data_IF_880280844262
#
_entry.id   IF_880280844262
#
_cell.length_a   1.000
_cell.length_b   1.000
_cell.length_c   1.000
_cell.angle_alpha   90.00
_cell.angle_beta   90.00
_cell.angle_gamma   90.00
#
_symmetry.space_group_name_H-M   'P 1'
#
loop_
_entity.id
_entity.type
_entity.pdbx_description
1 polymer ?
#
# COMPACT_ATOMS: atom_id res chain seq x y z
N UNK A 1 27.46 28.92 -17.37
CA UNK A 1 26.78 28.46 -16.11
C UNK A 1 25.95 28.33 -16.11
N UNK A 2 25.04 27.51 -16.97
CA UNK A 2 23.18 27.08 -16.61
C UNK A 2 23.42 26.39 -15.53
N UNK A 3 22.71 27.27 -14.34
CA UNK A 3 22.23 26.49 -13.46
C UNK A 3 20.68 25.92 -13.64
N UNK A 4 21.53 24.29 -13.40
CA UNK A 4 20.16 23.28 -13.71
C UNK A 4 19.15 23.86 -12.42
N UNK A 5 17.83 24.08 -13.39
CA UNK A 5 16.53 24.83 -12.83
C UNK A 5 16.50 23.19 -11.23
N UNK A 6 16.91 22.02 -11.62
CA UNK A 6 16.24 21.04 -11.04
C UNK A 6 16.89 20.94 -9.67
N UNK A 7 18.37 21.24 -9.81
CA UNK A 7 19.24 21.46 -8.89
C UNK A 7 19.15 22.39 -7.95
N UNK A 8 18.41 23.63 -8.00
CA UNK A 8 17.92 24.57 -6.98
C UNK A 8 16.56 24.12 -6.39
N UNK A 9 15.82 23.35 -7.09
CA UNK A 9 14.12 22.74 -6.85
C UNK A 9 14.54 21.94 -5.75
N UNK A 10 15.51 20.82 -5.88
CA UNK A 10 16.01 20.01 -4.80
C UNK A 10 17.32 20.62 -3.95
N UNK A 11 17.53 21.53 -3.90
CA UNK A 11 17.92 22.08 -2.71
C UNK A 11 16.97 22.74 -1.59
N UNK A 12 15.93 23.18 -1.97
CA UNK A 12 15.42 24.11 -1.69
C UNK A 12 14.03 22.88 -0.50
N UNK A 13 13.62 21.15 -1.46
CA UNK A 13 13.18 20.23 -0.83
C UNK A 13 13.77 19.58 0.20
N UNK A 14 13.28 19.72 1.50
CA UNK A 14 13.89 19.27 2.28
C UNK A 14 14.30 17.92 2.37
N UNK A 15 15.49 17.63 3.03
CA UNK A 15 15.78 16.23 2.82
C UNK A 15 14.65 14.77 3.15
N UNK A 16 14.17 14.08 2.14
CA UNK A 16 13.28 13.38 2.30
C UNK A 16 14.08 12.25 3.45
N UNK A 17 13.01 11.83 4.09
CA UNK A 17 13.42 10.61 5.14
C UNK A 17 13.76 9.87 4.49
N UNK A 18 15.15 9.06 4.56
CA UNK A 18 15.87 8.06 3.79
C UNK A 18 14.69 6.67 4.03
N UNK A 19 15.05 5.78 3.33
CA UNK A 19 13.89 5.01 3.09
C UNK A 19 13.80 4.26 4.54
N UNK A 20 15.15 3.54 5.03
CA UNK A 20 14.93 3.42 6.30
C UNK A 20 14.56 4.11 7.59
N UNK A 21 14.75 5.27 7.80
CA UNK A 21 14.15 6.01 8.52
C UNK A 21 12.15 5.97 8.34
N UNK A 22 11.58 5.97 7.75
CA UNK A 22 10.83 5.83 7.24
C UNK A 22 10.31 4.00 7.77
N UNK A 23 10.89 2.76 7.18
CA UNK A 23 10.84 1.76 7.44
C UNK A 23 10.49 1.78 8.87
N UNK A 24 11.93 2.15 9.75
CA UNK A 24 11.77 2.52 10.82
C UNK A 24 10.59 3.02 11.98
N UNK A 25 10.06 4.09 11.36
CA UNK A 25 8.88 5.02 11.71
C UNK A 25 7.60 4.23 11.51
N UNK A 26 7.80 3.14 10.86
CA UNK A 26 6.33 2.44 10.54
C UNK A 26 6.73 0.80 11.49
N UNK A 27 7.86 0.46 11.55
CA UNK A 27 7.91 -0.88 12.41
C UNK A 27 7.79 -0.12 13.82
N UNK A 28 8.25 1.06 14.12
CA UNK A 28 8.05 1.59 15.71
C UNK A 28 6.43 1.95 16.06
N UNK A 29 5.86 2.10 14.87
CA UNK A 29 4.29 2.33 14.76
C UNK A 29 3.47 0.99 15.02
N UNK A 30 3.72 -0.11 14.27
CA UNK A 30 3.43 -1.18 14.46
C UNK A 30 3.66 -1.88 16.17
N UNK A 31 4.51 -1.33 16.53
CA UNK A 31 5.24 -2.20 17.85
C UNK A 31 4.03 -1.20 18.88
N UNK A 32 3.75 -0.12 18.91
CA UNK A 32 2.89 0.79 19.92
C UNK A 32 1.35 0.61 19.53
N UNK A 33 1.28 0.17 18.12
CA UNK A 33 0.01 -0.42 17.92
C UNK A 33 -0.49 -1.63 16.83
N UNK A 34 -0.34 -2.77 17.81
CA UNK A 34 -0.11 -4.23 16.67
C UNK A 34 -1.37 -4.23 15.83
N UNK A 35 -2.30 -3.58 16.05
CA UNK A 35 -3.24 -3.74 15.18
C UNK A 35 -3.43 -2.98 13.77
N UNK A 36 -2.36 -2.07 13.48
CA UNK A 36 -2.05 -1.37 12.58
C UNK A 36 -2.15 -1.82 11.48
N UNK A 37 -1.65 -2.61 11.05
CA UNK A 37 -1.60 -4.35 10.45
C UNK A 37 -2.72 -4.93 9.59
N UNK A 38 -3.91 -4.81 10.24
CA UNK A 38 -5.07 -5.45 10.31
C UNK A 38 -5.94 -4.01 9.76
N UNK A 39 -6.09 -2.82 9.81
CA UNK A 39 -6.29 -1.76 9.39
C UNK A 39 -5.67 -1.70 8.60
N UNK A 40 -4.55 -1.37 7.95
CA UNK A 40 -4.27 -1.35 6.73
C UNK A 40 -4.32 -2.06 5.52
N UNK A 41 -4.80 -3.75 6.20
CA UNK A 41 -5.13 -4.50 5.65
C UNK A 41 -6.36 -3.76 4.84
N UNK A 42 -7.28 -3.78 5.99
CA UNK A 42 -8.72 -3.46 5.73
C UNK A 42 -9.25 -2.13 4.78
N UNK A 43 -8.30 -1.36 4.99
CA UNK A 43 -8.23 -0.12 4.37
C UNK A 43 -7.93 0.11 2.80
N UNK A 44 -6.89 -0.32 2.83
CA UNK A 44 -6.24 -0.75 1.14
C UNK A 44 -7.19 -1.77 0.56
N UNK A 45 -7.73 -2.80 1.34
CA UNK A 45 -8.85 -3.86 0.41
C UNK A 45 -7.91 -4.67 -0.13
N UNK A 46 -6.81 -4.95 0.34
CA UNK A 46 -6.06 -5.95 0.09
C UNK A 46 -6.71 -7.67 -0.21
N UNK A 47 -7.53 -7.93 0.91
CA UNK A 47 -8.42 -8.88 1.06
C UNK A 47 -9.44 -8.82 0.63
N UNK A 48 -9.73 -7.56 -0.11
CA UNK A 48 -11.22 -7.89 -0.82
C UNK A 48 -11.28 -8.71 -2.36
N UNK A 49 -12.23 -9.36 -2.03
CA UNK A 49 -12.98 -9.99 -3.49
C UNK A 49 -12.74 -8.72 -4.16
N UNK A 50 -12.18 -8.70 -5.62
CA UNK A 50 -12.99 -7.77 -6.12
C UNK A 50 -14.60 -8.16 -7.13
N UNK A 51 -15.22 -6.72 -6.74
CA UNK A 51 -16.73 -6.94 -7.40
C UNK A 51 -16.65 -8.05 -8.91
N UNK A 52 -17.50 -8.91 -9.02
CA UNK A 52 -17.30 -9.61 -10.40
C UNK A 52 -19.45 -9.57 -10.86
N UNK A 53 -19.61 -8.89 -12.19
CA UNK A 53 -21.12 -9.25 -12.75
C UNK A 53 -21.19 -10.72 -13.01
N UNK A 54 -22.01 -11.15 -12.75
CA UNK A 54 -22.31 -12.80 -13.25
C UNK A 54 -23.26 -12.45 -14.73
N UNK A 55 -22.90 -12.29 -15.42
CA UNK A 55 -23.45 -13.16 -16.52
C UNK A 55 -23.85 -14.35 -17.24
N UNK A 56 -25.02 -15.06 -17.40
CA UNK A 56 -24.98 -16.14 -17.92
C UNK A 56 -23.60 -17.18 -16.63
N UNK A 57 -23.89 -17.13 -15.61
CA UNK A 57 -23.03 -17.80 -14.69
C UNK A 57 -21.86 -17.95 -14.92
N UNK A 58 -20.77 -16.68 -15.83
CA UNK A 58 -20.16 -16.44 -16.18
C UNK A 58 -19.49 -14.91 -14.81
N UNK A 59 -18.03 -15.05 -14.28
CA UNK A 59 -17.71 -13.79 -13.70
C UNK A 59 -17.12 -12.44 -14.70
N UNK A 60 -18.07 -11.69 -15.24
CA UNK A 60 -17.40 -10.83 -16.03
C UNK A 60 -16.92 -9.64 -15.05
N UNK A 61 -15.64 -9.16 -15.03
CA UNK A 61 -15.40 -8.21 -14.55
C UNK A 61 -15.74 -6.92 -14.85
N UNK A 62 -16.30 -5.99 -14.14
CA UNK A 62 -16.56 -4.50 -13.79
C UNK A 62 -15.14 -3.69 -14.67
N UNK A 63 -15.51 -3.25 -15.94
CA UNK A 63 -14.77 -2.30 -16.44
C UNK A 63 -14.91 -0.70 -16.61
N UNK A 64 -14.88 -0.29 -15.19
CA UNK A 64 -14.40 1.26 -14.85
C UNK A 64 -12.80 1.03 -14.94
N UNK A 65 -11.89 1.68 -15.92
CA UNK A 65 -10.47 1.84 -15.91
C UNK A 65 -10.08 2.74 -14.77
N UNK A 66 -10.87 3.46 -14.62
CA UNK A 66 -10.23 4.53 -13.23
C UNK A 66 -10.07 3.98 -12.14
N UNK A 67 -11.38 3.45 -11.82
CA UNK A 67 -11.42 2.82 -10.43
C UNK A 67 -10.64 1.96 -10.54
N UNK A 68 -10.38 0.43 -11.64
CA UNK A 68 -9.89 -0.11 -11.63
C UNK A 68 -7.70 -0.21 -10.90
N UNK A 69 -7.31 1.24 -11.84
CA UNK A 69 -6.59 2.35 -11.59
C UNK A 69 -6.41 2.46 -10.30
N UNK A 70 -7.30 3.04 -9.63
CA UNK A 70 -7.54 3.52 -7.82
C UNK A 70 -7.25 2.67 -7.21
N UNK A 71 -7.97 2.02 -7.70
CA UNK A 71 -7.61 0.42 -6.67
C UNK A 71 -6.88 -0.37 -6.67
N UNK A 72 -5.58 -0.33 -7.61
CA UNK A 72 -4.98 -1.06 -7.98
C UNK A 72 -3.27 -0.52 -7.20
N UNK A 73 -3.66 0.97 -7.09
CA UNK A 73 -2.81 2.00 -6.50
C UNK A 73 -2.93 2.40 -4.93
N UNK A 74 -3.99 1.99 -4.57
CA UNK A 74 -4.67 1.69 -2.73
C UNK A 74 -4.14 0.64 -2.31
N UNK A 75 -4.12 -0.58 -3.64
CA UNK A 75 -3.69 -2.20 -2.37
C UNK A 75 -2.01 -1.88 -3.00
N UNK A 76 -1.18 -1.45 -4.12
CA UNK A 76 0.32 -1.40 -4.05
C UNK A 76 0.65 -0.26 -3.04
N UNK A 77 -0.32 0.70 -2.60
CA UNK A 77 0.14 1.08 -1.43
C UNK A 77 0.46 0.36 -0.32
N UNK A 78 -0.72 -0.17 0.22
CA UNK A 78 -1.17 -1.44 0.90
C UNK A 78 -0.22 -1.96 1.89
N UNK A 79 0.70 -2.81 0.04
CA UNK A 79 1.40 -4.03 0.49
C UNK A 79 2.91 -2.89 0.95
N UNK A 80 3.18 -1.87 -0.25
CA UNK A 80 4.18 -1.29 0.60
C UNK A 80 4.43 -0.77 1.89
N UNK A 81 3.06 -0.50 2.68
CA UNK A 81 3.32 0.07 4.09
C UNK A 81 3.33 -1.48 5.24
N UNK A 82 2.63 -2.30 4.11
CA UNK A 82 3.22 -3.69 5.65
C UNK A 82 4.24 -4.04 5.07
N UNK A 83 5.07 -3.90 3.97
CA UNK A 83 6.04 -4.23 3.82
C UNK A 83 7.50 -3.49 4.75
N UNK A 84 6.65 -2.08 4.75
CA UNK A 84 7.65 -1.23 5.43
C UNK A 84 7.67 -1.09 7.32
N UNK A 85 6.30 -2.07 7.58
CA UNK A 85 6.14 -2.46 9.33
C UNK A 85 6.86 -3.91 9.01
N UNK A 86 7.53 -4.73 8.44
CA UNK A 86 8.41 -5.73 8.71
C UNK A 86 7.51 -6.66 8.71
N UNK A 87 6.07 -6.66 7.87
CA UNK A 87 5.26 -7.67 7.56
C UNK A 87 5.26 -9.10 6.48
N UNK A 88 5.95 -10.51 7.43
CA UNK A 88 6.22 -11.32 6.14
C UNK A 88 5.03 -11.47 5.61
N UNK A 89 5.30 -12.61 4.40
CA UNK A 89 4.45 -12.89 3.83
C UNK A 89 3.68 -14.06 4.87
N UNK A 90 4.47 -14.92 5.31
CA UNK A 90 3.96 -15.71 6.62
C UNK A 90 3.13 -15.47 7.33
N UNK A 91 2.85 -14.18 7.68
CA UNK A 91 2.07 -13.58 8.71
C UNK A 91 0.88 -12.90 8.08
N UNK A 92 1.58 -12.64 6.95
CA UNK A 92 0.48 -12.45 5.92
C UNK A 92 -0.74 -13.61 5.50
N UNK A 93 -0.20 -14.45 5.34
CA UNK A 93 -1.16 -16.04 5.18
C UNK A 93 -1.84 -15.96 6.09
N UNK A 94 -1.37 -16.52 7.43
CA UNK A 94 -1.70 -16.72 8.46
C UNK A 94 -3.30 -15.29 9.15
N UNK A 95 -2.78 -14.33 9.05
CA UNK A 95 -3.94 -12.73 8.69
C UNK A 95 -5.38 -13.94 7.63
N UNK A 96 -4.86 -14.52 6.67
CA UNK A 96 -6.40 -14.86 5.49
C UNK A 96 -6.73 -16.06 6.04
N UNK A 97 -6.17 -16.82 7.08
CA UNK A 97 -6.83 -18.11 7.46
C UNK A 97 -7.30 -17.91 8.49
N UNK A 98 -7.52 -17.08 9.41
CA UNK A 98 -7.53 -16.48 10.74
C UNK A 98 -9.09 -15.91 10.66
N UNK A 99 -10.02 -15.70 9.32
CA UNK A 99 -10.99 -14.80 8.79
C UNK A 99 -12.44 -15.98 8.64
#
# INVERSE_FOLDING_TARGET
>A
MIWDRFTVIRALIPHKPSTGDTARRWRNARAVAPELAADVIRFSGLLTMQPARFVDGFSTPELDPARLAYEAGRRDLGLQLLALMGVSQTELNAMMEDR
#
